data_IF_437980057063
#
_entry.id   IF_437980057063
#
_cell.length_a   1.000
_cell.length_b   1.000
_cell.length_c   1.000
_cell.angle_alpha   90.00
_cell.angle_beta   90.00
_cell.angle_gamma   90.00
#
_symmetry.space_group_name_H-M   'P 1'
#
loop_
_entity.id
_entity.type
_entity.pdbx_description
1 polymer ?
#
# COMPACT_ATOMS: atom_id res chain seq x y z
N UNK A 1 -3.95 13.17 -8.22
CA UNK A 1 -3.08 12.04 -8.28
C UNK A 1 -3.00 11.82 -9.65
N UNK A 2 -1.84 10.85 -9.79
CA UNK A 2 -1.37 10.16 -11.16
C UNK A 2 -2.28 9.60 -11.65
N UNK A 3 -1.82 10.05 -13.31
CA UNK A 3 -3.45 9.50 -14.51
C UNK A 3 -2.44 7.80 -14.46
N UNK A 4 -1.64 7.23 -13.69
CA UNK A 4 -0.94 6.00 -14.23
C UNK A 4 -1.23 5.45 -12.87
N UNK A 5 -2.03 5.75 -11.82
CA UNK A 5 -2.02 5.75 -10.43
C UNK A 5 -3.92 5.30 -10.81
N UNK A 6 -3.94 6.01 -11.29
CA UNK A 6 -5.92 6.19 -11.40
C UNK A 6 -5.83 4.79 -12.48
N UNK A 7 -5.35 4.81 -13.03
CA UNK A 7 -5.88 3.40 -14.61
C UNK A 7 -5.34 2.16 -13.90
N UNK A 8 -4.03 1.84 -13.14
CA UNK A 8 -4.16 0.98 -12.04
C UNK A 8 -5.29 -0.02 -11.22
N UNK A 9 -5.80 1.15 -10.50
CA UNK A 9 -7.08 1.16 -9.66
C UNK A 9 -8.19 1.31 -10.42
N UNK A 10 -8.38 1.50 -11.74
CA UNK A 10 -9.60 0.89 -12.61
C UNK A 10 -9.40 -0.34 -13.07
N UNK A 11 -7.94 -0.68 -13.49
CA UNK A 11 -7.62 -1.95 -13.89
C UNK A 11 -7.98 -3.21 -12.95
N UNK A 12 -7.68 -3.04 -12.22
CA UNK A 12 -8.12 -3.74 -11.04
C UNK A 12 -9.12 -4.16 -9.74
N UNK A 13 -9.91 -3.15 -10.31
CA UNK A 13 -11.06 -2.47 -10.21
C UNK A 13 -11.36 -2.13 -8.31
N UNK A 14 -10.47 -1.49 -7.92
CA UNK A 14 -10.40 -0.91 -6.90
C UNK A 14 -11.04 0.47 -6.53
N UNK A 15 -12.29 0.79 -5.75
CA UNK A 15 -12.80 1.91 -5.64
C UNK A 15 -12.45 1.82 -4.33
N UNK A 16 -12.58 3.27 -3.77
CA UNK A 16 -12.12 4.12 -2.94
C UNK A 16 -12.56 5.54 -2.52
N UNK A 17 -13.12 6.00 -2.00
CA UNK A 17 -13.99 7.00 -1.36
C UNK A 17 -12.81 7.97 -0.75
N UNK A 18 -12.89 9.74 -0.56
CA UNK A 18 -12.42 10.26 0.35
C UNK A 18 -10.39 9.75 0.14
N UNK A 19 -9.78 9.50 -0.88
CA UNK A 19 -8.25 9.09 -1.06
C UNK A 19 -7.53 10.28 -0.68
N UNK A 20 -6.91 10.22 -0.05
CA UNK A 20 -5.66 10.89 0.94
C UNK A 20 -4.00 10.72 0.48
N UNK A 21 -3.72 11.62 -0.21
CA UNK A 21 -2.15 11.18 -0.46
C UNK A 21 -1.39 11.35 0.78
N UNK A 22 -0.57 10.21 1.15
CA UNK A 22 0.41 10.79 2.48
C UNK A 22 1.81 10.58 1.97
N UNK A 23 2.17 11.59 2.89
CA UNK A 23 3.97 11.50 2.07
C UNK A 23 4.96 10.59 3.17
N UNK A 24 5.00 9.61 2.26
CA UNK A 24 5.97 8.81 2.91
C UNK A 24 6.88 9.49 3.72
N UNK A 25 7.90 10.35 3.61
CA UNK A 25 8.56 10.87 4.49
C UNK A 25 8.46 11.17 5.82
N UNK A 26 7.29 11.24 6.00
CA UNK A 26 6.78 11.52 7.54
C UNK A 26 6.82 10.36 8.37
N UNK A 27 6.84 8.76 7.69
CA UNK A 27 6.98 7.67 8.61
C UNK A 27 8.45 6.97 8.76
N UNK A 28 8.97 7.29 7.10
CA UNK A 28 10.26 6.54 7.08
C UNK A 28 10.95 7.45 5.97
N UNK A 29 12.41 7.03 5.45
CA UNK A 29 13.94 7.36 4.54
C UNK A 29 13.10 6.23 3.64
N UNK A 30 12.25 5.66 3.34
CA UNK A 30 12.02 5.13 1.98
C UNK A 30 12.00 6.17 0.85
N UNK A 31 12.52 6.44 -0.33
CA UNK A 31 11.88 7.09 -1.38
C UNK A 31 10.96 6.42 -2.51
N UNK A 32 10.81 4.96 -2.93
CA UNK A 32 10.37 4.32 -3.76
C UNK A 32 8.86 4.33 -3.77
N UNK A 33 8.09 4.67 -2.55
CA UNK A 33 6.70 4.72 -2.12
C UNK A 33 6.02 5.66 -2.13
N UNK A 34 4.37 5.59 -2.60
CA UNK A 34 3.42 6.46 -2.76
C UNK A 34 2.22 5.87 -2.15
N UNK A 35 2.20 6.69 -1.04
CA UNK A 35 1.14 6.05 -0.02
C UNK A 35 -0.49 6.61 -0.13
N UNK A 36 -1.52 5.69 0.05
CA UNK A 36 -2.58 6.35 -0.54
C UNK A 36 -3.60 5.82 0.85
N UNK A 37 -4.46 6.42 1.42
CA UNK A 37 -5.44 6.34 2.56
C UNK A 37 -6.76 6.60 1.93
N UNK A 38 -7.57 5.79 1.78
CA UNK A 38 -9.00 5.79 1.36
C UNK A 38 -10.04 4.77 1.94
N UNK A 39 -11.13 4.90 1.91
CA UNK A 39 -12.22 4.13 2.51
C UNK A 39 -13.37 3.49 1.43
N UNK A 40 -13.45 2.19 1.64
CA UNK A 40 -14.00 1.72 0.21
C UNK A 40 -15.34 1.33 0.98
N UNK A 41 -16.24 0.83 0.18
CA UNK A 41 -17.71 0.72 -0.15
C UNK A 41 -18.66 0.56 1.41
N UNK A 42 -17.34 -0.49 2.14
CA UNK A 42 -18.15 -0.85 3.24
C UNK A 42 -17.51 -0.09 4.71
N UNK A 43 -17.12 1.19 4.21
CA UNK A 43 -16.78 1.87 4.74
C UNK A 43 -15.06 1.54 5.81
N UNK A 44 -14.65 0.27 5.18
CA UNK A 44 -13.57 0.36 5.75
C UNK A 44 -12.24 0.90 5.70
N UNK A 45 -11.35 1.41 6.44
CA UNK A 45 -10.35 2.05 5.68
C UNK A 45 -9.73 1.66 5.15
N UNK A 46 -8.88 1.93 4.04
CA UNK A 46 -7.58 0.43 3.02
C UNK A 46 -6.79 1.78 3.31
N UNK A 47 -5.48 1.35 3.47
CA UNK A 47 -3.98 2.15 2.92
C UNK A 47 -3.46 1.35 1.60
N UNK A 48 -2.83 2.12 1.13
CA UNK A 48 -2.52 1.46 -0.09
C UNK A 48 -0.93 1.84 -0.34
N UNK A 49 -0.11 1.20 -0.45
CA UNK A 49 1.48 1.09 -0.85
C UNK A 49 1.80 1.50 -2.21
N UNK A 50 1.93 1.84 -3.61
CA UNK A 50 2.62 1.95 -4.36
C UNK A 50 4.47 1.70 -4.47
N UNK A 51 4.94 0.79 -4.36
CA UNK A 51 6.81 0.67 -4.34
C UNK A 51 6.48 0.50 -6.21
N UNK A 52 7.40 1.63 -6.56
CA UNK A 52 8.11 1.66 -7.58
C UNK A 52 9.93 1.60 -7.63
N UNK A 53 10.50 0.10 -7.44
CA UNK A 53 11.61 -0.23 -7.37
C UNK A 53 12.02 -1.71 -8.24
N UNK A 54 12.82 -1.69 -8.57
CA UNK A 54 13.50 -2.54 -9.14
C UNK A 54 13.56 -4.05 -8.80
N UNK A 55 14.30 -3.87 -7.71
CA UNK A 55 14.86 -4.66 -6.41
C UNK A 55 13.14 -5.60 -6.07
N UNK A 56 13.76 -6.74 -5.49
CA UNK A 56 13.14 -8.06 -5.35
C UNK A 56 12.36 -7.51 -3.99
N UNK A 57 10.97 -7.79 -3.75
CA UNK A 57 10.45 -7.23 -2.53
C UNK A 57 10.46 -8.65 -1.26
N UNK A 58 10.80 -8.37 -0.30
CA UNK A 58 11.30 -9.71 0.76
C UNK A 58 10.42 -9.59 1.54
N UNK A 59 10.41 -10.46 2.72
CA UNK A 59 9.34 -10.29 3.87
C UNK A 59 10.16 -9.09 4.70
N UNK A 60 11.30 -9.10 4.89
CA UNK A 60 12.28 -7.93 5.95
C UNK A 60 11.28 -6.44 5.55
N UNK A 61 11.61 -6.57 4.02
CA UNK A 61 10.85 -5.24 2.97
C UNK A 61 9.11 -5.00 3.69
N UNK A 62 8.44 -6.02 3.95
CA UNK A 62 6.84 -6.16 4.48
C UNK A 62 7.16 -5.77 5.96
N UNK A 63 7.84 -5.99 6.97
CA UNK A 63 7.83 -6.04 8.49
C UNK A 63 8.04 -4.55 8.48
N UNK A 64 9.01 -3.86 7.47
CA UNK A 64 9.23 -2.54 7.62
C UNK A 64 7.96 -1.77 7.03
N UNK A 65 7.36 -2.13 6.34
CA UNK A 65 5.67 -1.68 6.11
C UNK A 65 5.00 -1.66 7.22
N UNK A 66 4.80 -2.96 7.81
CA UNK A 66 4.00 -2.90 9.30
C UNK A 66 4.62 -1.70 10.22
N UNK A 67 5.69 -1.77 10.21
CA UNK A 67 6.07 -0.60 11.19
C UNK A 67 5.31 0.89 10.86
N UNK A 68 5.38 1.24 9.39
CA UNK A 68 5.16 2.84 8.78
C UNK A 68 3.13 2.15 9.40
N UNK A 69 2.51 1.37 9.38
CA UNK A 69 1.29 1.21 9.28
C UNK A 69 0.82 1.58 10.41
N UNK A 70 1.61 1.06 11.77
CA UNK A 70 1.63 1.19 12.95
C UNK A 70 2.06 3.26 13.04
N UNK A 71 2.63 3.95 12.70
CA UNK A 71 3.04 4.82 13.02
C UNK A 71 1.36 5.81 12.06
N UNK A 72 1.01 5.37 11.02
CA UNK A 72 0.06 5.82 10.43
C UNK A 72 -1.53 5.82 11.29
N UNK A 73 -1.52 4.54 12.12
CA UNK A 73 -2.35 4.09 12.69
C UNK A 73 -2.73 5.49 13.99
N UNK A 74 -1.39 5.60 14.30
CA UNK A 74 -1.36 6.50 15.65
C UNK A 74 -1.64 7.95 15.21
N UNK A 75 -1.52 8.15 14.18
CA UNK A 75 -0.74 9.88 13.81
C UNK A 75 -2.44 10.42 13.30
N UNK A 76 -3.32 9.66 12.72
CA UNK A 76 -4.24 9.70 12.20
C UNK A 76 -5.64 9.05 13.02
N UNK A 77 -5.32 8.41 14.29
CA UNK A 77 -6.42 8.23 15.38
C UNK A 77 -7.44 6.99 14.30
N UNK A 78 -6.85 6.08 13.35
CA UNK A 78 -7.63 5.24 12.94
C UNK A 78 -7.74 3.97 12.39
N UNK A 79 -8.35 3.19 12.63
CA UNK A 79 -7.92 1.36 12.45
C UNK A 79 -8.22 1.57 10.68
N UNK A 80 -6.93 1.04 10.14
CA UNK A 80 -6.79 0.57 9.19
C UNK A 80 -6.74 -0.89 8.61
N UNK A 81 -7.82 -1.07 8.43
CA UNK A 81 -8.25 -3.23 8.16
C UNK A 81 -7.88 -3.53 6.98
N UNK A 82 -7.68 -2.62 6.41
CA UNK A 82 -7.44 -3.56 4.55
C UNK A 82 -5.69 -2.82 4.08
N UNK A 83 -4.96 -3.84 3.57
CA UNK A 83 -3.81 -2.96 2.41
C UNK A 83 -3.59 -3.63 2.02
N UNK A 84 -2.92 -3.42 1.02
CA UNK A 84 -2.48 -2.83 -0.76
C UNK A 84 -1.49 -2.86 -1.19
N UNK A 85 -1.13 -3.83 -1.83
CA UNK A 85 0.72 -3.64 -2.27
C UNK A 85 0.51 -3.36 -3.86
N UNK A 86 0.84 -2.59 -4.53
CA UNK A 86 1.24 -2.22 -5.67
C UNK A 86 2.82 -2.10 -5.71
N UNK A 87 3.01 -3.43 -7.08
CA UNK A 87 4.85 -3.32 -6.87
C UNK A 87 5.24 -2.88 -8.54
N UNK A 88 6.42 -3.34 -9.12
CA UNK A 88 6.69 -3.77 -10.37
C UNK A 88 7.70 -4.28 -10.27
N UNK A 89 8.36 -5.11 -9.38
CA UNK A 89 9.65 -5.91 -9.02
C UNK A 89 9.23 -7.62 -9.09
N UNK A 90 10.21 -8.47 -9.06
CA UNK A 90 9.93 -9.85 -8.37
C UNK A 90 9.22 -9.42 -6.78
N UNK A 91 8.76 -10.40 -6.19
CA UNK A 91 8.72 -10.82 -5.09
C UNK A 91 8.40 -12.02 -4.38
N UNK A 92 8.89 -12.22 -3.08
CA UNK A 92 9.03 -13.30 -2.63
C UNK A 92 7.87 -13.97 -2.30
N UNK A 93 8.24 -15.04 -2.87
CA UNK A 93 7.02 -15.90 -2.76
C UNK A 93 5.85 -16.40 -0.85
N UNK A 94 6.79 -16.22 -0.32
CA UNK A 94 6.66 -16.08 1.30
C UNK A 94 5.62 -15.19 1.64
N UNK A 95 5.91 -13.98 0.66
CA UNK A 95 5.26 -12.67 1.07
C UNK A 95 3.70 -12.80 1.01
N UNK A 96 3.75 -13.60 -0.20
CA UNK A 96 2.51 -13.61 -1.22
C UNK A 96 1.53 -14.76 0.00
N UNK A 97 2.42 -15.74 0.60
CA UNK A 97 1.48 -17.08 1.37
C UNK A 97 1.16 -16.75 2.67
N UNK A 98 1.94 -15.95 3.47
CA UNK A 98 2.46 -15.66 4.82
C UNK A 98 1.12 -14.50 5.11
N UNK A 99 0.82 -13.75 4.14
CA UNK A 99 0.23 -12.08 4.97
C UNK A 99 -1.58 -12.01 4.03
N UNK A 100 -1.86 -12.72 4.20
CA UNK A 100 -3.91 -12.85 3.90
C UNK A 100 -4.33 -12.21 3.82
N UNK A 101 -3.87 -10.92 5.13
CA UNK A 101 -4.72 -9.53 5.27
C UNK A 101 -4.57 -8.54 4.00
N UNK A 102 -3.25 -8.49 2.95
CA UNK A 102 -2.80 -7.98 2.41
C UNK A 102 -3.54 -8.70 1.05
N UNK A 103 -3.59 -7.43 -0.19
CA UNK A 103 -3.66 -7.81 -1.40
C UNK A 103 -2.54 -7.13 -2.17
N UNK A 104 -1.82 -7.96 -3.18
CA UNK A 104 -0.50 -7.47 -3.78
C UNK A 104 -1.09 -7.89 -5.43
N UNK A 105 -0.98 -6.79 -5.89
CA UNK A 105 -0.88 -6.34 -7.57
C UNK A 105 0.41 -5.74 -8.28
N UNK A 106 0.43 -6.71 -9.15
CA UNK A 106 1.47 -6.47 -10.36
C UNK A 106 1.60 -5.25 -10.95
N UNK A 107 1.70 -4.14 -11.19
CA UNK A 107 1.76 -3.39 -12.64
C UNK A 107 2.85 -3.06 -13.46
N UNK A 108 3.42 -3.99 -13.38
CA UNK A 108 4.47 -3.96 -14.68
C UNK A 108 3.90 -4.07 -15.74
#
# INVERSE_FOLDING_TARGET
MDNRICNIFNQNRILLKDLKTLDIKEFSKKRNYQLFLGVDGDGFYNLVFFRDAKSRFVNRELEELKKIIELIKSKFDTNIVKFTLFYNSPICSKVLKSNLDWKFYDFM
#
